data_IF_950718683247
#
_entry.id   IF_950718683247
#
_cell.length_a   1.000
_cell.length_b   1.000
_cell.length_c   1.000
_cell.angle_alpha   90.00
_cell.angle_beta   90.00
_cell.angle_gamma   90.00
#
_symmetry.space_group_name_H-M   'P 1'
#
loop_
_entity.id
_entity.type
_entity.pdbx_description
1 polymer ?
#
# COMPACT_ATOMS: atom_id res chain seq x y z
N UNK A 1 -1.82 -7.30 27.71
CA UNK A 1 -0.89 -8.94 26.74
C UNK A 1 0.44 -8.25 26.58
N UNK A 2 0.93 -9.66 26.61
CA UNK A 2 2.73 -9.84 25.81
C UNK A 2 2.32 -9.47 24.56
N UNK A 3 2.57 -8.72 23.67
CA UNK A 3 2.88 -8.58 22.34
C UNK A 3 3.59 -10.03 21.91
N UNK A 4 3.29 -10.73 20.99
CA UNK A 4 3.86 -12.12 20.59
C UNK A 4 3.80 -12.22 19.19
N UNK A 5 3.88 -11.08 18.37
CA UNK A 5 3.57 -10.41 16.91
C UNK A 5 5.25 -10.92 16.32
N UNK A 6 6.23 -10.96 17.30
CA UNK A 6 7.58 -10.94 16.79
C UNK A 6 7.69 -9.42 15.90
N UNK A 7 7.20 -8.42 15.61
CA UNK A 7 6.96 -7.89 14.92
C UNK A 7 8.23 -6.64 16.03
N UNK A 8 9.36 -6.34 15.44
CA UNK A 8 10.14 -5.18 16.12
C UNK A 8 9.60 -3.85 16.68
N UNK A 9 9.67 -3.40 17.75
CA UNK A 9 9.20 -2.48 18.32
C UNK A 9 9.67 -1.17 18.26
N UNK A 10 10.75 -0.87 17.95
CA UNK A 10 11.55 0.05 17.44
C UNK A 10 11.31 0.43 16.12
N UNK A 11 11.29 2.11 15.88
CA UNK A 11 11.26 2.40 14.67
C UNK A 11 12.76 2.41 13.78
N UNK A 12 13.63 2.30 13.90
CA UNK A 12 14.98 2.07 13.83
C UNK A 12 14.99 0.77 13.25
N UNK A 13 14.54 -0.42 13.81
CA UNK A 13 14.82 -1.60 13.63
C UNK A 13 13.73 -1.69 12.31
N UNK A 14 12.47 -1.17 12.43
CA UNK A 14 11.43 -1.76 11.19
C UNK A 14 11.47 -0.87 10.41
N UNK A 15 12.30 0.04 10.26
CA UNK A 15 13.10 0.94 8.98
C UNK A 15 14.04 0.07 8.02
N UNK A 16 14.82 -0.66 8.79
CA UNK A 16 15.81 -1.36 8.21
C UNK A 16 15.52 -2.76 7.81
N UNK A 17 14.69 -3.20 8.53
CA UNK A 17 13.78 -4.51 7.85
C UNK A 17 12.59 -4.85 7.13
N UNK A 18 11.90 -3.64 7.19
CA UNK A 18 10.46 -3.34 6.47
C UNK A 18 10.54 -1.75 5.84
N UNK A 19 11.76 -1.29 5.03
CA UNK A 19 11.60 0.39 4.46
C UNK A 19 10.40 0.39 4.01
N UNK A 20 9.84 1.29 4.28
CA UNK A 20 8.90 1.86 3.39
C UNK A 20 9.19 2.37 2.20
N UNK A 21 9.01 2.15 1.33
CA UNK A 21 9.55 3.16 -0.43
C UNK A 21 8.63 4.01 -0.78
N UNK A 22 8.62 4.86 -1.49
CA UNK A 22 7.94 6.01 -2.21
C UNK A 22 8.09 5.50 -3.23
N UNK A 23 6.53 5.17 -4.19
CA UNK A 23 6.18 4.53 -5.04
C UNK A 23 6.42 5.37 -6.36
N UNK A 24 6.76 4.41 -7.41
CA UNK A 24 7.65 5.68 -8.53
C UNK A 24 6.71 6.56 -9.05
N UNK A 25 5.33 6.13 -9.33
CA UNK A 25 4.30 7.32 -9.19
C UNK A 25 3.76 8.48 -9.00
N UNK A 26 4.43 8.34 -7.63
CA UNK A 26 4.89 9.71 -6.77
C UNK A 26 5.65 10.72 -7.97
N UNK A 27 6.32 10.73 -8.32
CA UNK A 27 7.32 11.37 -8.74
C UNK A 27 7.00 11.24 -11.00
N UNK A 28 6.17 10.50 -11.07
CA UNK A 28 6.39 9.80 -12.64
C UNK A 28 4.99 9.28 -12.60
N UNK A 29 3.83 10.45 -12.76
CA UNK A 29 2.24 10.34 -12.41
C UNK A 29 2.22 9.18 -13.85
N UNK A 30 3.14 9.89 -14.60
CA UNK A 30 2.24 9.59 -16.54
C UNK A 30 2.82 8.92 -16.71
N UNK A 31 3.52 7.64 -15.91
CA UNK A 31 3.98 6.58 -16.61
C UNK A 31 3.31 5.22 -15.68
N UNK A 32 2.22 5.57 -14.95
CA UNK A 32 1.14 5.02 -14.88
C UNK A 32 0.60 4.13 -15.44
N UNK A 33 0.05 3.08 -15.62
CA UNK A 33 -0.37 1.71 -16.94
C UNK A 33 0.67 1.58 -17.61
N UNK A 34 0.85 0.43 -18.20
CA UNK A 34 1.53 -0.59 -18.83
C UNK A 34 0.72 -0.27 -19.77
N UNK A 35 1.43 0.12 -21.41
CA UNK A 35 1.29 0.96 -22.65
C UNK A 35 0.92 -1.02 -23.73
N UNK A 36 1.49 -1.79 -23.01
CA UNK A 36 1.99 -3.25 -23.76
C UNK A 36 1.16 -4.45 -22.78
N UNK A 37 1.60 -5.49 -23.70
CA UNK A 37 1.24 -6.98 -22.76
C UNK A 37 2.56 -6.96 -21.76
N UNK A 38 2.36 -6.19 -20.82
CA UNK A 38 3.37 -6.39 -19.83
C UNK A 38 2.55 -6.01 -18.52
N UNK A 39 2.71 -6.75 -17.76
CA UNK A 39 2.09 -7.21 -16.25
C UNK A 39 3.35 -5.93 -14.80
N UNK A 40 2.86 -4.75 -14.31
CA UNK A 40 3.63 -4.27 -13.23
C UNK A 40 2.37 -4.08 -11.78
N UNK A 41 3.14 -4.33 -10.78
CA UNK A 41 2.31 -4.63 -9.35
C UNK A 41 3.18 -3.85 -8.64
N UNK A 42 2.60 -2.72 -7.62
CA UNK A 42 2.93 -1.92 -6.44
C UNK A 42 2.43 -2.97 -5.64
N UNK A 43 2.79 -2.86 -4.57
CA UNK A 43 2.44 -3.37 -3.16
C UNK A 43 2.84 -1.92 -2.03
N UNK A 44 1.10 -1.70 -1.48
CA UNK A 44 0.55 -0.53 -1.18
C UNK A 44 0.39 -1.08 0.47
N UNK A 45 0.53 -2.41 0.72
CA UNK A 45 0.78 -2.86 2.22
C UNK A 45 -0.04 -3.58 2.49
N UNK A 46 -0.34 -4.91 2.92
CA UNK A 46 -1.32 -5.76 3.91
C UNK A 46 -1.84 -6.27 2.56
N UNK A 47 -3.14 -6.57 2.18
CA UNK A 47 -3.70 -6.53 0.81
C UNK A 47 -3.65 -5.99 0.05
N UNK A 48 -3.17 -4.73 0.15
CA UNK A 48 -3.15 -3.54 -0.87
C UNK A 48 -2.21 -3.84 -1.78
N UNK A 49 -2.91 -4.12 -3.43
CA UNK A 49 -1.77 -4.23 -4.46
C UNK A 49 -2.76 -3.36 -5.46
N UNK A 50 -1.76 -2.31 -5.95
CA UNK A 50 -1.73 -2.13 -7.20
C UNK A 50 -1.59 -3.05 -8.16
N UNK A 51 -2.23 -3.26 -9.41
CA UNK A 51 -2.10 -3.83 -10.28
C UNK A 51 -2.42 -3.01 -11.72
N UNK A 52 -1.24 -3.15 -12.21
CA UNK A 52 -1.24 -2.27 -13.91
C UNK A 52 -1.38 -3.49 -15.16
N UNK A 53 -1.94 -3.68 -16.53
CA UNK A 53 -2.25 -4.78 -16.89
C UNK A 53 -2.89 -4.18 -18.26
N UNK A 54 -2.70 -4.55 -19.30
CA UNK A 54 -3.49 -3.99 -20.75
C UNK A 54 -4.29 -2.72 -20.58
N UNK A 55 -3.61 -1.78 -19.72
CA UNK A 55 -3.92 -0.29 -20.21
C UNK A 55 -4.83 -0.14 -18.92
N UNK A 56 -5.11 -1.00 -18.00
CA UNK A 56 -6.10 -1.01 -16.86
C UNK A 56 -4.95 -0.65 -15.39
N UNK A 57 -5.21 0.20 -14.62
CA UNK A 57 -5.06 0.21 -13.29
C UNK A 57 -6.23 -0.33 -12.52
N UNK A 58 -6.22 -0.92 -11.54
CA UNK A 58 -6.91 -1.37 -10.11
C UNK A 58 -5.81 -1.52 -8.80
N UNK A 59 -7.07 -1.54 -7.71
CA UNK A 59 -6.32 -1.97 -6.47
C UNK A 59 -7.33 -2.74 -6.05
N UNK A 60 -6.80 -4.02 -5.33
CA UNK A 60 -6.98 -5.13 -4.71
C UNK A 60 -7.40 -4.70 -2.94
N UNK A 61 -8.12 -4.74 -2.51
CA UNK A 61 -8.45 -4.60 -0.84
C UNK A 61 -8.27 -3.12 -0.17
N UNK A 62 -8.00 -1.96 -0.38
CA UNK A 62 -7.05 -0.69 -0.22
C UNK A 62 -7.87 -0.61 0.82
N UNK A 63 -6.30 -0.62 2.00
CA UNK A 63 -6.77 0.22 3.71
C UNK A 63 -5.21 0.74 3.24
N UNK A 64 -5.90 2.32 3.32
CA UNK A 64 -4.99 3.58 3.40
C UNK A 64 -5.01 4.22 5.05
N UNK A 65 -6.27 3.22 5.44
CA UNK A 65 -6.06 4.17 6.80
C UNK A 65 -5.11 3.43 8.11
N UNK A 66 -5.00 3.74 8.99
CA UNK A 66 -3.97 3.56 10.35
C UNK A 66 -4.26 2.55 11.01
N UNK A 67 -5.75 2.39 11.02
CA UNK A 67 -6.29 1.06 11.66
C UNK A 67 -7.06 0.53 10.70
N UNK A 68 -7.22 -1.33 10.41
CA UNK A 68 -8.28 -1.79 10.17
C UNK A 68 -9.16 -2.44 10.87
N UNK A 69 -10.07 -1.34 10.93
CA UNK A 69 -11.31 -1.21 12.33
C UNK A 69 -12.45 -0.37 12.12
N UNK A 70 -13.78 -0.66 12.27
CA UNK A 70 -15.19 0.21 12.72
C UNK A 70 -14.57 1.22 13.54
N UNK A 71 -14.03 1.32 14.58
CA UNK A 71 -13.58 1.91 15.93
C UNK A 71 -12.26 2.98 15.18
N UNK A 72 -11.68 4.18 15.46
CA UNK A 72 -10.83 4.82 15.20
C UNK A 72 -10.34 4.83 16.92
N UNK A 73 -11.12 4.05 17.47
CA UNK A 73 -9.94 4.13 19.22
C UNK A 73 -9.56 2.82 19.28
N UNK A 74 -9.86 2.09 19.25
CA UNK A 74 -9.91 0.40 19.38
C UNK A 74 -9.25 -0.33 17.75
N UNK A 75 -8.91 -1.65 17.96
CA UNK A 75 -8.48 -2.06 16.52
C UNK A 75 -7.26 -2.56 16.05
N UNK A 76 -6.70 -3.03 15.23
CA UNK A 76 -5.07 -2.94 15.12
C UNK A 76 -4.88 -1.83 14.42
N UNK A 77 -4.20 -1.48 14.36
CA UNK A 77 -3.08 -0.31 14.27
C UNK A 77 -1.89 -1.10 12.98
N UNK A 78 -1.95 -0.48 11.65
CA UNK A 78 -1.03 -0.89 10.83
C UNK A 78 0.65 -0.64 11.40
N UNK A 79 1.51 -2.00 11.56
CA UNK A 79 3.11 -1.76 12.03
C UNK A 79 3.94 -0.44 10.79
N UNK A 80 3.56 -0.59 9.80
CA UNK A 80 4.32 0.79 9.01
C UNK A 80 3.31 0.97 8.18
N UNK A 81 3.52 2.37 7.95
CA UNK A 81 2.25 3.64 6.92
C UNK A 81 1.96 3.00 5.98
N UNK A 82 1.29 3.60 4.99
CA UNK A 82 0.83 3.36 3.95
C UNK A 82 1.93 4.53 2.83
N UNK A 83 2.69 3.68 2.02
CA UNK A 83 3.35 4.32 1.25
C UNK A 83 3.19 5.13 0.31
N UNK A 84 1.74 5.62 0.20
CA UNK A 84 1.37 6.88 -0.24
C UNK A 84 -0.09 7.35 0.49
N UNK A 85 -0.45 7.91 0.20
CA UNK A 85 -2.43 8.60 0.31
C UNK A 85 -2.94 8.46 -0.93
N UNK A 86 -4.16 8.16 -0.76
CA UNK A 86 -5.14 8.35 -2.15
C UNK A 86 -5.39 9.12 -3.03
N UNK A 87 -4.94 9.97 -2.42
CA UNK A 87 -4.25 11.81 -4.00
C UNK A 87 -3.04 11.24 -4.39
N UNK A 88 -2.31 10.48 -3.47
CA UNK A 88 -1.16 10.43 -5.15
C UNK A 88 -1.26 9.27 -5.68
N UNK A 89 -2.88 8.77 -6.03
CA UNK A 89 -2.65 7.45 -6.53
C UNK A 89 -3.20 7.86 -7.94
N UNK A 90 -2.22 7.74 -8.95
CA UNK A 90 -2.90 7.63 -10.59
C UNK A 90 -4.13 6.90 -10.91
N UNK A 91 -4.83 7.98 -12.06
CA UNK A 91 -6.21 7.52 -12.21
C UNK A 91 -6.41 6.20 -12.01
N UNK A 92 -7.49 5.55 -11.46
CA UNK A 92 -7.69 3.99 -10.87
C UNK A 92 -9.11 3.79 -11.65
N UNK A 93 -9.24 2.39 -12.34
CA UNK A 93 -10.34 2.08 -13.35
C UNK A 93 -11.27 1.16 -12.48
N UNK A 94 -10.26 0.51 -11.70
CA UNK A 94 -11.23 -0.58 -10.84
C UNK A 94 -10.79 -0.89 -9.45
N UNK A 95 -11.70 -1.23 -8.48
CA UNK A 95 -11.57 -1.74 -7.38
C UNK A 95 -11.77 -3.22 -6.41
N UNK A 96 -11.01 -3.81 -6.44
CA UNK A 96 -11.52 -5.22 -6.08
C UNK A 96 -11.26 -5.39 -4.51
N UNK A 97 -12.50 -5.70 -4.10
CA UNK A 97 -12.74 -6.12 -2.49
C UNK A 97 -13.09 -7.82 -1.87
#
# INVERSE_FOLDING_TARGET
>A
EKDHSSVPGSKEELDKELPVLKPYFIDEPQEAGVREAGLRVTWLGHATVMVEMDELIFLTDPVFSSRASPSQRVGPKRFRRAPCTVSELPPIDAVLI
#
